data_IF_199395285537
#
_entry.id   IF_199395285537
#
_cell.length_a   1.000
_cell.length_b   1.000
_cell.length_c   1.000
_cell.angle_alpha   90.00
_cell.angle_beta   90.00
_cell.angle_gamma   90.00
#
_symmetry.space_group_name_H-M   'P 1'
#
loop_
_entity.id
_entity.type
_entity.pdbx_description
1 polymer ?
#
# COMPACT_ATOMS: atom_id res chain seq x y z
N UNK A 1 0.08 -2.00 27.48
CA UNK A 1 1.06 -2.00 26.23
C UNK A 1 0.09 -1.24 25.07
N UNK A 2 -0.16 -0.42 24.81
CA UNK A 2 -0.80 0.37 23.58
C UNK A 2 0.04 -0.23 22.26
N UNK A 3 -0.68 -1.09 21.61
CA UNK A 3 -0.31 -1.61 20.48
C UNK A 3 -0.87 -0.57 19.27
N UNK A 4 0.08 -0.13 18.94
CA UNK A 4 -0.04 1.26 18.01
C UNK A 4 -0.77 1.00 16.64
N UNK A 5 -2.18 1.10 16.87
CA UNK A 5 -2.35 0.57 15.86
C UNK A 5 -1.72 0.99 14.07
N UNK A 6 -1.09 -0.14 13.55
CA UNK A 6 -0.35 0.11 12.32
C UNK A 6 -1.29 0.21 11.18
N UNK A 7 -1.12 1.21 10.42
CA UNK A 7 -2.36 1.39 9.58
C UNK A 7 -1.38 1.17 8.14
N UNK A 8 -1.74 0.37 7.01
CA UNK A 8 -1.15 -0.03 5.66
C UNK A 8 -2.22 1.08 4.75
N UNK A 9 -1.02 1.54 3.75
CA UNK A 9 -1.87 1.90 2.56
C UNK A 9 -1.55 1.81 1.68
N UNK A 10 -2.33 1.29 0.46
CA UNK A 10 -1.50 1.17 -0.92
C UNK A 10 -1.87 1.95 -1.72
N UNK A 11 -1.23 2.38 -2.38
CA UNK A 11 -0.82 3.39 -3.53
C UNK A 11 -0.57 2.97 -5.36
N UNK A 12 -2.03 2.88 -5.82
CA UNK A 12 -1.92 2.33 -7.49
C UNK A 12 -1.67 2.99 -8.15
N UNK A 13 -1.07 3.01 -9.24
CA UNK A 13 -0.87 3.80 -10.20
C UNK A 13 -0.82 2.88 -11.52
N UNK A 14 -1.75 3.33 -12.02
CA UNK A 14 -1.71 2.89 -13.73
C UNK A 14 -0.74 3.45 -14.74
N UNK A 15 0.56 2.93 -14.95
CA UNK A 15 1.51 2.82 -15.94
C UNK A 15 0.79 3.24 -17.54
N UNK A 16 -0.39 3.02 -17.58
CA UNK A 16 -0.27 3.27 -19.17
C UNK A 16 -0.97 4.51 -19.27
N UNK A 17 -0.88 5.64 -17.90
CA UNK A 17 -0.92 6.97 -18.27
C UNK A 17 -2.31 7.62 -18.36
N UNK A 18 -3.30 6.86 -17.48
CA UNK A 18 -4.96 7.46 -17.81
C UNK A 18 -5.76 7.39 -16.36
N UNK A 19 -4.22 7.07 -15.51
CA UNK A 19 -5.83 7.25 -13.57
C UNK A 19 -5.27 7.87 -12.94
N UNK A 20 -5.66 8.67 -12.27
CA UNK A 20 -5.80 9.02 -10.97
C UNK A 20 -4.89 7.85 -10.31
N UNK A 21 -3.71 8.34 -9.49
CA UNK A 21 -3.34 7.51 -8.39
C UNK A 21 -4.08 7.12 -7.16
N UNK A 22 -4.61 6.07 -6.82
CA UNK A 22 -5.88 5.64 -5.96
C UNK A 22 -5.02 5.22 -4.62
N UNK A 23 -5.64 5.71 -3.79
CA UNK A 23 -5.21 4.80 -2.16
C UNK A 23 -6.09 4.26 -1.57
N UNK A 24 -5.61 2.53 -1.44
CA UNK A 24 -6.20 1.89 -0.42
C UNK A 24 -5.83 1.78 0.83
N UNK A 25 -7.01 1.80 1.79
CA UNK A 25 -6.15 1.29 3.50
C UNK A 25 -6.25 -0.15 3.58
N UNK A 26 -5.93 -0.31 4.19
CA UNK A 26 -5.65 -2.19 4.51
C UNK A 26 -5.64 -2.35 6.27
N UNK A 27 -5.92 -3.35 6.73
CA UNK A 27 -6.10 -3.08 7.90
C UNK A 27 -4.62 -3.81 8.80
N UNK A 28 -4.25 -4.86 7.94
CA UNK A 28 -2.86 -5.47 8.33
C UNK A 28 -1.74 -5.66 7.29
N UNK A 29 -0.82 -6.04 7.04
CA UNK A 29 0.30 -5.82 5.97
C UNK A 29 -0.01 -7.17 5.11
N UNK A 30 -0.48 -7.93 5.36
CA UNK A 30 -0.95 -9.43 4.91
C UNK A 30 -1.92 -9.29 3.55
N UNK A 31 -2.79 -8.05 4.22
CA UNK A 31 -3.73 -8.08 3.39
C UNK A 31 -3.28 -7.15 2.23
N UNK A 32 -3.03 -6.01 2.85
CA UNK A 32 -1.97 -5.04 1.77
C UNK A 32 -1.05 -5.67 0.74
N UNK A 33 -0.01 -7.10 1.14
CA UNK A 33 0.36 -7.44 0.10
C UNK A 33 -0.36 -8.26 -0.42
N UNK A 34 -1.02 -8.64 -0.65
CA UNK A 34 -2.08 -9.40 -1.22
C UNK A 34 -3.46 -9.43 -1.98
N UNK A 35 -3.58 -7.54 -1.66
CA UNK A 35 -4.10 -7.16 -2.48
C UNK A 35 -3.12 -6.07 -3.99
N UNK A 36 -1.98 -5.68 -3.09
CA UNK A 36 -1.33 -5.68 -4.27
C UNK A 36 -0.36 -6.33 -5.20
N UNK A 37 -0.48 -7.64 -5.10
CA UNK A 37 0.34 -8.59 -5.82
C UNK A 37 -0.92 -8.94 -6.96
N UNK A 38 -2.19 -8.87 -6.63
CA UNK A 38 -2.98 -9.04 -7.16
C UNK A 38 -3.24 -7.65 -8.45
N UNK A 39 -3.62 -6.64 -8.37
CA UNK A 39 -2.96 -5.44 -8.69
C UNK A 39 -1.75 -5.26 -9.56
N UNK A 40 -0.42 -5.78 -9.08
CA UNK A 40 0.80 -5.92 -10.03
C UNK A 40 0.42 -6.84 -10.97
N UNK A 41 -0.89 -7.97 -10.63
CA UNK A 41 -0.92 -8.80 -12.06
C UNK A 41 -1.39 -8.38 -13.05
N UNK A 42 -2.34 -7.02 -13.08
CA UNK A 42 -3.03 -6.69 -13.57
C UNK A 42 -2.61 -5.57 -14.67
N UNK A 43 -1.23 -5.66 -14.10
CA UNK A 43 -0.14 -4.08 -14.37
C UNK A 43 -0.24 -3.03 -14.18
N UNK A 44 -0.38 -2.80 -12.77
CA UNK A 44 -0.57 -1.63 -12.38
C UNK A 44 0.46 -1.81 -11.22
N UNK A 45 1.11 -0.70 -10.88
CA UNK A 45 2.15 -0.21 -10.05
C UNK A 45 1.62 0.01 -8.54
N UNK A 46 2.27 -0.81 -7.54
CA UNK A 46 1.75 -0.84 -6.26
C UNK A 46 2.79 -0.36 -5.29
N UNK A 47 2.90 0.62 -4.97
CA UNK A 47 3.67 0.60 -3.55
C UNK A 47 2.84 0.93 -2.29
N UNK A 48 3.51 -0.18 -0.94
CA UNK A 48 2.65 -0.15 0.11
C UNK A 48 3.18 0.92 1.51
N UNK A 49 2.79 1.55 1.92
CA UNK A 49 3.35 3.01 3.40
C UNK A 49 2.86 2.68 4.29
N UNK A 50 3.67 2.20 5.43
CA UNK A 50 3.04 1.96 6.86
C UNK A 50 2.81 3.18 7.66
N UNK A 51 1.73 3.62 7.73
CA UNK A 51 1.57 4.80 8.73
C UNK A 51 1.60 3.96 10.42
N UNK A 52 2.60 4.54 10.80
CA UNK A 52 2.78 4.11 12.60
C UNK A 52 2.69 6.01 12.83
N UNK A 53 1.94 5.65 14.01
CA UNK A 53 1.24 6.84 14.65
C UNK A 53 2.36 7.97 15.24
N UNK A 54 3.14 7.60 15.19
CA UNK A 54 4.81 8.30 15.53
C UNK A 54 6.16 7.40 14.77
N UNK A 55 6.10 8.03 13.16
CA UNK A 55 7.25 8.21 12.28
C UNK A 55 7.88 7.00 11.95
N UNK A 56 7.98 7.78 10.17
CA UNK A 56 8.68 7.11 9.34
C UNK A 56 8.21 5.90 8.20
N UNK A 57 8.59 6.19 7.29
CA UNK A 57 7.83 6.21 6.04
C UNK A 57 8.79 4.83 5.45
N UNK A 58 8.51 3.37 5.42
CA UNK A 58 9.08 2.51 4.60
C UNK A 58 8.69 2.49 3.42
N UNK A 59 9.14 2.33 2.11
CA UNK A 59 8.49 1.93 0.82
C UNK A 59 9.17 1.04 0.37
N UNK A 60 8.45 0.16 -0.08
CA UNK A 60 8.96 -1.75 -0.17
C UNK A 60 8.77 -1.49 -1.87
N UNK A 61 9.56 -1.60 -2.78
CA UNK A 61 10.37 -1.80 -3.82
C UNK A 61 10.01 -3.57 -4.33
N UNK A 62 8.80 -4.04 -4.73
CA UNK A 62 9.14 -5.64 -4.87
C UNK A 62 9.18 -5.84 -6.58
#
# INVERSE_FOLDING_TARGET
MSDAARSYVLFVENLNGSGTPERLACEDLDSAERTGRELMAKGLRVSIEVLEEQSLLYTLHL
#
